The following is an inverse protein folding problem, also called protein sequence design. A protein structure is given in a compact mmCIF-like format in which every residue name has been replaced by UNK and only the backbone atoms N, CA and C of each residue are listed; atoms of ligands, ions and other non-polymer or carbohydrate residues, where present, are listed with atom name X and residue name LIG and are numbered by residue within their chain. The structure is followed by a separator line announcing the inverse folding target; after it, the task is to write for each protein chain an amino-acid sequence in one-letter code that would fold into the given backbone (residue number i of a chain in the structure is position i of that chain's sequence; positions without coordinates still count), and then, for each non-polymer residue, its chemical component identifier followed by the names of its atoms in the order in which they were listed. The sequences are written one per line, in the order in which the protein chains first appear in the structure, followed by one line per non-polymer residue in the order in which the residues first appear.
data_IF_117979320362
#
_entry.id   IF_117979320362
#
_cell.length_a   1.000
_cell.length_b   1.000
_cell.length_c   1.000
_cell.angle_alpha   90.00
_cell.angle_beta   90.00
_cell.angle_gamma   90.00
#
_symmetry.space_group_name_H-M   'P 1'
#
loop_
_entity.id
_entity.type
_entity.pdbx_description
1 polymer ?
#
# COMPACT_ATOMS: atom_id res chain seq x y z
N UNK A 1 5.83 -6.03 16.35
CA UNK A 1 6.49 -6.55 15.04
C UNK A 1 7.66 -6.05 14.43
N UNK A 2 7.99 -6.96 14.06
CA UNK A 2 9.39 -5.90 13.03
C UNK A 2 8.85 -5.90 11.46
N UNK A 3 9.73 -4.95 10.67
CA UNK A 3 9.17 -4.21 9.59
C UNK A 3 10.02 -5.47 8.81
N UNK A 4 10.30 -6.59 9.04
CA UNK A 4 10.28 -7.63 8.01
C UNK A 4 9.10 -8.86 8.02
N UNK A 5 8.96 -8.81 9.40
CA UNK A 5 7.12 -9.49 9.49
C UNK A 5 5.72 -8.65 8.89
N UNK A 6 5.73 -7.30 9.15
CA UNK A 6 4.46 -6.45 8.53
C UNK A 6 4.73 -5.79 7.12
N UNK A 7 5.89 -5.65 6.97
CA UNK A 7 6.48 -4.71 5.61
C UNK A 7 6.07 -5.60 4.24
N UNK A 8 6.01 -7.24 4.34
CA UNK A 8 5.90 -7.43 3.08
C UNK A 8 4.59 -7.95 2.69
N UNK A 9 3.51 -8.01 3.70
CA UNK A 9 2.47 -8.00 3.04
C UNK A 9 1.43 -6.81 3.02
N UNK A 10 2.02 -5.64 3.64
CA UNK A 10 1.66 -4.56 3.09
C UNK A 10 1.67 -4.17 1.70
N UNK A 11 3.54 -4.29 1.33
CA UNK A 11 3.72 -4.23 -0.06
C UNK A 11 2.86 -4.62 -1.40
N UNK A 12 2.87 -6.10 -0.26
CA UNK A 12 2.11 -7.17 -1.77
C UNK A 12 0.89 -6.91 -2.19
N UNK A 13 0.14 -6.40 -0.90
CA UNK A 13 -1.23 -5.42 -0.96
C UNK A 13 -1.03 -4.39 -2.12
N UNK A 14 -0.36 -3.43 -2.24
CA UNK A 14 -0.40 -2.29 -2.70
C UNK A 14 0.53 -2.24 -3.99
N UNK A 15 1.00 -3.30 -4.29
CA UNK A 15 1.28 -4.02 -5.74
C UNK A 15 0.40 -4.81 -6.43
N UNK A 16 -0.03 -5.59 -5.69
CA UNK A 16 -1.49 -6.42 -6.20
C UNK A 16 -2.72 -5.57 -6.45
N UNK A 17 -2.59 -4.43 -5.55
CA UNK A 17 -3.72 -3.47 -5.82
C UNK A 17 -3.80 -2.66 -7.27
N UNK A 18 -2.92 -2.37 -7.67
CA UNK A 18 -2.32 -1.04 -8.89
C UNK A 18 -2.27 -2.20 -9.51
N UNK A 19 -1.60 -3.53 -9.81
CA UNK A 19 -1.58 -4.52 -10.66
C UNK A 19 -3.11 -4.93 -11.35
N UNK A 20 -3.72 -5.31 -10.63
CA UNK A 20 -4.62 -5.95 -10.54
C UNK A 20 -6.04 -4.70 -10.99
N UNK A 21 -5.81 -3.38 -10.83
CA UNK A 21 -6.40 -2.15 -11.19
C UNK A 21 -7.00 -2.47 -12.46
N UNK A 22 -8.07 -2.27 -13.05
CA UNK A 22 -8.64 -2.20 -14.84
C UNK A 22 -8.46 -0.95 -15.60
N UNK A 23 -7.78 -0.51 -16.43
CA UNK A 23 -7.29 -0.22 -17.27
C UNK A 23 -8.51 1.26 -17.42
N UNK A 24 -9.90 0.86 -18.14
CA UNK A 24 -10.67 1.70 -18.03
C UNK A 24 -11.12 2.21 -17.34
N UNK A 25 -11.25 2.16 -15.96
CA UNK A 25 -11.70 2.48 -14.48
C UNK A 25 -10.51 3.40 -13.44
N UNK A 26 -9.09 3.08 -14.39
CA UNK A 26 -8.41 4.05 -13.57
C UNK A 26 -8.54 5.37 -13.32
N UNK A 27 -9.11 6.09 -14.15
CA UNK A 27 -9.42 7.61 -14.09
C UNK A 27 -10.03 7.80 -12.54
N UNK A 28 -10.95 6.90 -12.19
CA UNK A 28 -11.72 6.63 -10.96
C UNK A 28 -11.48 6.61 -9.95
N UNK A 29 -10.71 5.06 -9.97
CA UNK A 29 -10.59 4.34 -9.05
C UNK A 29 -9.36 4.41 -8.65
N UNK A 30 -8.16 4.74 -9.61
CA UNK A 30 -7.00 4.95 -9.26
C UNK A 30 -6.48 5.93 -8.00
N UNK A 31 -7.03 7.34 -8.24
CA UNK A 31 -6.67 8.18 -7.32
C UNK A 31 -7.60 7.78 -5.78
N UNK A 32 -8.35 7.17 -6.08
CA UNK A 32 -9.18 6.89 -4.77
C UNK A 32 -8.11 5.81 -4.18
N UNK A 33 -8.07 4.66 -4.77
CA UNK A 33 -6.61 3.59 -4.53
C UNK A 33 -5.30 4.30 -4.03
N UNK A 34 -4.98 5.56 -4.22
CA UNK A 34 -3.72 6.49 -4.31
C UNK A 34 -3.88 7.12 -2.56
N UNK A 35 -5.32 7.32 -2.80
CA UNK A 35 -5.84 7.95 -1.58
C UNK A 35 -5.55 7.08 0.20
N UNK A 36 -5.89 5.39 -0.47
CA UNK A 36 -6.00 4.50 0.49
C UNK A 36 -4.37 4.08 1.05
N UNK A 37 -3.84 3.87 -0.31
CA UNK A 37 -1.88 3.88 -0.05
C UNK A 37 -1.65 4.56 0.88
N UNK A 38 -1.78 5.76 0.90
CA UNK A 38 -0.92 7.10 1.05
C UNK A 38 -1.70 7.09 3.06
N UNK A 39 -2.88 6.77 3.28
CA UNK A 39 -3.52 7.03 4.54
C UNK A 39 -2.87 5.64 5.38
N UNK A 40 -2.81 4.41 4.54
CA UNK A 40 -1.84 3.10 5.53
C UNK A 40 -0.78 3.35 5.93
N UNK A 41 -0.14 4.29 4.67
CA UNK A 41 1.36 3.83 4.74
C UNK A 41 2.16 5.29 5.81
N UNK A 42 0.78 5.85 6.00
CA UNK A 42 1.21 7.33 6.75
C UNK A 42 1.40 6.66 8.37
N UNK A 43 0.45 5.28 8.35
CA UNK A 43 0.40 4.94 9.66
C UNK A 43 0.27 3.63 9.85
N UNK A 44 1.88 2.96 8.91
CA UNK A 44 2.32 1.78 9.56
C UNK A 44 2.78 1.64 11.02
N UNK A 45 3.03 0.13 11.58
CA UNK A 45 3.20 0.27 13.09
C UNK A 45 4.29 0.15 12.91
N UNK A 46 4.83 1.18 12.89
CA UNK A 46 6.76 1.95 12.50
C UNK A 46 6.63 3.56 12.37
N UNK A 47 6.39 4.08 13.66
CA UNK A 47 6.35 5.60 13.68
C UNK A 47 7.33 6.00 12.36
N UNK A 48 8.72 5.71 12.35
CA UNK A 48 10.26 6.58 11.55
C UNK A 48 9.52 5.89 9.96
N UNK A 49 9.07 4.72 9.63
CA UNK A 49 8.18 4.04 8.44
C UNK A 49 7.30 5.04 8.13
N UNK A 50 6.29 5.56 9.34
CA UNK A 50 5.29 6.15 8.60
C UNK A 50 5.37 7.50 8.14
N UNK A 51 6.31 8.55 8.94
CA UNK A 51 6.86 9.58 8.50
C UNK A 51 7.52 9.48 7.53
N UNK A 52 8.59 8.61 7.13
CA UNK A 52 9.04 8.54 6.01
C UNK A 52 8.51 8.26 4.52
N UNK A 53 7.32 7.16 4.67
CA UNK A 53 6.13 7.39 4.20
C UNK A 53 5.47 8.90 3.09
N UNK A 54 4.58 9.54 4.52
CA UNK A 54 4.06 10.31 4.29
C UNK A 54 4.95 11.62 3.63
N UNK A 55 6.23 11.63 3.89
CA UNK A 55 6.91 12.85 3.85
C UNK A 55 7.13 12.15 2.02
N UNK A 56 7.79 11.27 1.45
CA UNK A 56 7.71 10.99 -0.02
C UNK A 56 6.86 11.11 -0.73
N UNK A 57 5.07 10.41 -0.08
CA UNK A 57 3.95 10.45 -0.71
C UNK A 57 3.03 11.98 -0.57
N UNK A 58 3.71 13.02 0.45
CA UNK A 58 3.21 14.11 0.50
C UNK A 58 3.92 14.90 -1.16
N UNK A 59 4.67 14.53 -1.32
CA UNK A 59 5.68 15.47 -3.08
C UNK A 59 5.00 14.56 -4.00
N UNK A 60 4.30 13.30 -4.33
CA UNK A 60 3.62 12.98 -5.46
C UNK A 60 2.53 13.80 -6.09
N UNK A 61 2.81 14.29 -7.15
CA UNK A 61 1.54 14.96 -7.68
C UNK A 61 0.88 14.07 -8.47
N UNK A 62 -0.03 13.35 -7.78
CA UNK A 62 -0.69 12.41 -8.86
C UNK A 62 -1.89 12.87 -9.70
N UNK A 63 -2.20 13.87 -10.39
CA UNK A 63 -2.28 14.43 -11.27
C UNK A 63 -1.55 14.23 -12.63
N UNK A 64 -0.51 14.07 -12.19
CA UNK A 64 0.93 13.74 -13.58
C UNK A 64 0.75 12.05 -13.68
N UNK A 65 -0.18 11.42 -12.80
CA UNK A 65 -0.04 10.11 -13.11
C UNK A 65 -1.16 9.34 -13.63
N UNK A 66 -1.34 9.28 -15.06
CA UNK A 66 -2.64 8.86 -15.76
C UNK A 66 -2.73 7.85 -16.37
N UNK A 67 -1.65 7.12 -15.77
CA UNK A 67 -2.38 5.59 -16.61
C UNK A 67 -1.94 4.70 -15.48
N UNK A 68 -2.64 3.69 -15.19
CA UNK A 68 -2.17 2.09 -14.53
C UNK A 68 -0.37 1.97 -14.53
N UNK A 69 -0.12 1.91 -16.00
CA UNK A 69 1.80 1.58 -15.97
C UNK A 69 2.39 2.92 -14.86
N UNK A 70 1.93 4.23 -15.20
CA UNK A 70 2.39 5.26 -14.40
C UNK A 70 2.40 5.19 -12.83
N UNK A 71 1.19 4.32 -12.57
CA UNK A 71 1.00 4.09 -10.94
C UNK A 71 1.78 2.66 -10.61
N UNK A 72 1.92 1.87 -10.90
CA UNK A 72 3.10 0.32 -11.39
C UNK A 72 4.78 0.98 -11.00
N UNK A 73 4.75 1.95 -11.92
CA UNK A 73 6.32 3.09 -11.85
C UNK A 73 6.76 4.03 -10.56
N UNK A 74 5.74 4.52 -10.61
CA UNK A 74 5.55 5.39 -9.12
C UNK A 74 5.39 4.65 -7.69
N UNK A 75 5.07 3.40 -7.64
CA UNK A 75 5.07 2.11 -6.53
C UNK A 75 6.26 1.72 -6.29
N UNK A 76 6.72 1.19 -7.42
CA UNK A 76 8.09 0.68 -7.65
C UNK A 76 8.90 1.79 -7.46
N UNK A 77 9.10 3.21 -7.79
CA UNK A 77 9.88 3.97 -7.47
C UNK A 77 9.95 4.06 -5.75
N UNK A 78 8.97 4.30 -5.57
CA UNK A 78 8.55 4.52 -3.96
C UNK A 78 9.06 3.05 -2.78
N UNK A 79 8.99 1.54 -3.69
CA UNK A 79 9.55 1.14 -2.78
C UNK A 79 11.13 0.88 -2.76
N UNK A 80 11.99 1.59 -3.63
CA UNK A 80 12.99 1.22 -4.28
C UNK A 80 13.97 2.37 -3.45
N UNK A 81 13.27 3.67 -3.17
CA UNK A 81 13.60 4.32 -2.49
C UNK A 81 13.99 3.92 -1.04
N UNK A 82 12.76 3.27 -0.53
CA UNK A 82 12.81 2.60 0.85
C UNK A 82 13.84 1.52 0.64
N UNK A 83 14.04 0.49 -0.18
CA UNK A 83 15.46 0.16 0.24
C UNK A 83 16.85 0.19 -0.33
N UNK A 84 16.77 1.65 -0.98
CA UNK A 84 18.51 1.93 -1.23
C UNK A 84 18.29 2.50 0.55
N UNK A 85 17.53 3.00 1.46
CA UNK A 85 17.82 4.05 2.39
C UNK A 85 17.58 2.81 3.51
N UNK A 86 17.11 1.36 3.22
CA UNK A 86 17.45 0.14 4.28
C UNK A 86 18.32 -0.32 3.80
N UNK A 87 19.73 -0.18 2.53
CA UNK A 87 20.36 -0.83 1.87
C UNK A 87 20.40 -2.21 1.98
N UNK A 88 19.16 -2.34 0.98
CA UNK A 88 18.18 -4.01 0.61
C UNK A 88 19.15 -3.20 -1.05
N UNK A 89 18.95 -4.67 -1.79
CA UNK A 89 19.05 -4.78 -3.33
C UNK A 89 18.13 -4.04 -3.74
N UNK A 90 18.17 -2.84 -4.55
CA UNK A 90 16.96 -2.32 -5.34
C UNK A 90 16.41 -3.47 -6.56
N UNK A 91 14.87 -3.55 -6.14
CA UNK A 91 14.27 -4.44 -7.28
C UNK A 91 14.43 -4.12 -8.24
N UNK A 92 14.34 -5.19 -9.40
CA UNK A 92 13.72 -5.03 -10.87
C UNK A 92 12.41 -4.98 -11.39
N UNK A 93 12.07 -3.92 -11.89
CA UNK A 93 11.00 -4.35 -12.57
C UNK A 93 10.13 -5.21 -13.11
N UNK A 94 11.21 -6.09 -13.58
CA UNK A 94 10.55 -7.55 -14.22
C UNK A 94 9.81 -8.02 -13.34
N UNK A 95 10.14 -7.81 -11.83
CA UNK A 95 9.67 -8.98 -10.75
C UNK A 95 8.12 -7.96 -9.98
N UNK A 96 7.79 -7.39 -11.02
CA UNK A 96 6.24 -6.65 -10.77
C UNK A 96 5.25 -7.57 -11.11
N UNK A 97 6.05 -8.65 -12.33
CA UNK A 97 5.19 -9.63 -13.33
C UNK A 97 4.31 -10.56 -11.95
N UNK A 98 5.34 -11.00 -10.77
CA UNK A 98 4.60 -12.07 -10.04
C UNK A 98 3.16 -11.32 -9.55
N UNK A 99 2.85 -10.02 -9.53
CA UNK A 99 1.82 -9.29 -8.52
C UNK A 99 0.28 -10.00 -9.65
N UNK A 100 0.67 -10.00 -10.57
CA UNK A 100 -0.41 -10.69 -12.08
C UNK A 100 -0.85 -11.95 -11.98
N UNK A 101 -0.33 -12.83 -10.69
CA UNK A 101 -0.77 -13.98 -10.30
C UNK A 101 -1.45 -14.08 -8.92
N UNK A 102 -1.30 -12.73 -8.03
CA UNK A 102 -1.58 -12.19 -7.13
C UNK A 102 -3.45 -12.53 -6.82
N UNK A 103 -3.81 -12.73 -5.57
CA UNK A 103 -5.16 -13.17 -5.86
C UNK A 103 -5.76 -11.74 -4.37
N UNK A 104 -6.30 -10.37 -4.62
CA UNK A 104 -6.56 -9.40 -3.72
C UNK A 104 -7.22 -9.70 -2.98
N UNK A 105 -8.05 -10.70 -2.36
CA UNK A 105 -8.72 -11.70 -1.28
C UNK A 105 -7.35 -11.81 -0.35
N UNK A 106 -6.92 -12.35 -0.76
CA UNK A 106 -5.76 -13.19 -0.27
C UNK A 106 -4.55 -12.53 0.02
N UNK A 107 -4.33 -11.37 -0.61
CA UNK A 107 -3.40 -10.06 -0.34
C UNK A 107 -3.68 -9.23 0.66
N UNK A 108 -5.30 -9.01 0.84
CA UNK A 108 -5.75 -8.20 1.87
C UNK A 108 -6.21 -8.66 2.74
N UNK A 109 -6.21 -10.06 3.18
CA UNK A 109 -6.19 -10.92 4.28
C UNK A 109 -4.82 -11.01 5.04
N UNK A 110 -3.68 -11.18 4.48
CA UNK A 110 -2.67 -10.97 4.83
C UNK A 110 -2.27 -9.30 5.37
N UNK A 111 -2.35 -8.71 4.59
CA UNK A 111 -2.34 -6.92 5.41
C UNK A 111 -3.08 -6.86 6.48
N UNK A 112 -4.69 -7.74 6.29
CA UNK A 112 -5.03 -6.99 7.70
C UNK A 112 -4.49 -7.90 9.04
N UNK A 113 -4.12 -9.37 8.74
CA UNK A 113 -3.19 -10.15 9.64
C UNK A 113 -1.98 -9.03 10.79
N UNK A 114 -1.38 -8.55 9.90
CA UNK A 114 -0.13 -7.75 10.47
C UNK A 114 -0.19 -6.05 10.21
N UNK A 115 -1.52 -5.71 9.86
CA UNK A 115 -1.01 -4.30 10.25
C UNK A 115 -1.81 -3.74 11.48
N UNK A 116 -2.83 -4.69 12.13
CA UNK A 116 -3.14 -4.40 13.77
C UNK A 116 -2.22 -4.65 14.56
N UNK A 117 -1.88 -3.70 15.80
CA UNK A 117 -1.05 -3.94 16.79
C UNK A 117 -1.75 -4.21 18.11
N UNK A 118 -1.77 -5.56 18.24
CA UNK A 118 -2.51 -6.03 19.79
C UNK A 118 -1.40 -5.58 20.73
N UNK A 119 -1.90 -5.21 21.87
CA UNK A 119 -1.30 -5.28 22.88
C UNK A 119 0.01 -4.10 23.35
N UNK A 120 0.19 -3.31 22.85
CA UNK A 120 1.60 -1.87 23.25
C UNK A 120 0.27 -0.89 23.87
N UNK A 121 0.15 -0.04 24.97
CA UNK A 121 -0.43 0.74 25.78
C UNK A 121 -0.77 1.90 25.33
N UNK A 122 1.03 2.30 25.10
CA UNK A 122 1.61 3.53 24.43
C UNK A 122 1.12 3.70 23.29
N UNK A 123 0.55 3.12 22.47
CA UNK A 123 0.18 3.49 20.85
C UNK A 123 -1.01 3.66 20.79
N UNK A 124 -2.18 3.35 21.79
CA UNK A 124 -3.53 3.42 21.99
C UNK A 124 -4.18 4.22 20.83
N UNK A 125 -3.58 5.44 20.56
CA UNK A 125 -4.34 6.77 19.63
C UNK A 125 -4.15 5.52 18.58
N UNK A 126 -2.94 5.38 18.00
CA UNK A 126 -2.16 5.22 16.65
C UNK A 126 -2.79 3.91 16.30
N UNK A 127 -3.21 2.86 17.20
CA UNK A 127 -3.97 2.08 17.07
C UNK A 127 -5.44 1.81 17.12
N UNK A 128 -6.46 2.99 17.32
CA UNK A 128 -7.44 3.15 17.39
C UNK A 128 -7.54 3.96 15.67
N UNK A 129 -6.57 4.61 15.19
CA UNK A 129 -6.40 5.13 13.86
C UNK A 129 -6.33 3.89 12.80
N UNK A 130 -5.44 3.35 13.19
CA UNK A 130 -5.24 2.08 12.03
C UNK A 130 -6.57 0.91 11.90
N UNK A 131 -7.02 0.83 13.09
CA UNK A 131 -8.46 0.55 13.20
C UNK A 131 -9.98 1.08 12.33
N UNK A 132 -9.82 2.38 12.40
CA UNK A 132 -10.54 3.02 11.44
C UNK A 132 -9.81 3.28 9.60
N UNK A 133 -8.87 2.93 9.93
CA UNK A 133 -8.34 3.06 8.49
C UNK A 133 -8.90 1.30 8.03
N UNK A 134 -8.82 0.46 8.35
CA UNK A 134 -9.10 -0.84 8.12
C UNK A 134 -10.34 -1.15 7.76
N UNK A 135 -11.35 -0.53 8.52
CA UNK A 135 -12.75 -0.32 8.44
C UNK A 135 -13.15 0.49 7.18
N UNK A 136 -12.56 1.56 6.77
CA UNK A 136 -12.73 2.70 6.17
C UNK A 136 -12.46 1.66 4.52
N UNK A 137 -11.22 0.97 4.53
CA UNK A 137 -10.55 0.78 3.25
C UNK A 137 -10.62 -0.71 3.31
N UNK A 138 -11.46 -1.94 4.25
CA UNK A 138 -12.10 -2.64 3.84
C UNK A 138 -13.51 -2.35 2.76
N UNK A 139 -14.55 -1.22 3.48
CA UNK A 139 -15.56 -1.02 2.71
C UNK A 139 -15.65 -0.07 1.59
N UNK A 140 -14.09 0.47 1.49
CA UNK A 140 -14.42 1.15 -0.26
C UNK A 140 -13.88 -0.22 -1.05
N UNK A 141 -12.84 -1.32 -0.47
CA UNK A 141 -12.73 -2.14 -1.39
C UNK A 141 -13.87 -3.07 -1.85
N UNK A 142 -14.53 -3.45 -0.82
CA UNK A 142 -15.63 -4.45 -1.05
C UNK A 142 -16.42 -3.58 -2.00
N UNK A 143 -16.63 -2.38 -2.20
CA UNK A 143 -17.44 -1.64 -3.13
C UNK A 143 -16.89 -1.47 -4.58
N UNK A 144 -15.97 -1.79 -4.41
CA UNK A 144 -14.60 -1.95 -5.74
C UNK A 144 -14.41 -2.57 -6.29
N UNK A 145 -14.67 -3.81 -5.31
CA UNK A 145 -13.86 -5.24 -6.00
C UNK A 145 -13.32 -5.76 -7.32
N UNK A 146 -14.87 -5.65 -7.91
CA UNK A 146 -15.03 -5.90 -9.36
C UNK A 146 -14.08 -4.76 -10.60
N UNK A 147 -13.47 -3.80 -9.96
CA UNK A 147 -12.15 -3.46 -10.74
C UNK A 147 -10.80 -3.97 -10.61
N UNK A 148 -10.67 -4.88 -9.73
CA UNK A 148 -9.70 -5.59 -9.74
C UNK A 148 -9.69 -7.08 -9.90
N UNK A 149 -10.77 -7.55 -10.65
CA UNK A 149 -11.13 -8.94 -10.75
C UNK A 149 -10.68 -9.48 -12.26
#
# INVERSE_FOLDING_TARGET
MSPEIWGPPIWTLFHTLVEKLHEDTYTVIGPQLFGHIKRIASNLPCPECSQHAALFLSKINFNGIKTKDDFKKMMFFFHNVVNYRKKKPMYNQILLNKYEKMNVITAYNNFVSVYHTKGNMKLLAESFQRKLILKDFRQWLMNNISNFM
#
